data_IF_628179570528
#
_entry.id   IF_628179570528
#
_cell.length_a   1.000
_cell.length_b   1.000
_cell.length_c   1.000
_cell.angle_alpha   90.00
_cell.angle_beta   90.00
_cell.angle_gamma   90.00
#
_symmetry.space_group_name_H-M   'P 1'
#
loop_
_entity.id
_entity.type
_entity.pdbx_description
1 polymer ?
#
# COMPACT_ATOMS: atom_id res chain seq x y z
N UNK A 1 -12.47 -15.84 2.86
CA UNK A 1 -12.74 -14.62 2.25
C UNK A 1 -11.48 -13.90 2.24
N UNK A 2 -10.76 -13.71 1.54
CA UNK A 2 -9.44 -13.23 0.73
C UNK A 2 -9.58 -12.46 -0.88
N UNK A 3 -10.42 -13.28 -1.33
CA UNK A 3 -10.64 -13.18 -2.82
C UNK A 3 -11.41 -12.07 -3.58
N UNK A 4 -12.12 -11.07 -2.32
CA UNK A 4 -12.91 -9.93 -2.65
C UNK A 4 -12.28 -8.38 -2.27
N UNK A 5 -11.05 -8.52 -1.51
CA UNK A 5 -10.31 -7.05 -0.63
C UNK A 5 -9.36 -7.44 -2.25
N UNK A 6 -8.62 -8.24 -3.11
CA UNK A 6 -7.82 -7.39 -4.13
C UNK A 6 -8.06 -6.92 -5.11
N UNK A 7 -9.82 -7.13 -5.91
CA UNK A 7 -10.21 -6.80 -6.85
C UNK A 7 -10.07 -5.55 -6.92
N UNK A 8 -10.17 -4.15 -6.47
CA UNK A 8 -10.09 -3.10 -6.07
C UNK A 8 -8.34 -2.21 -5.75
N UNK A 9 -7.49 -3.55 -5.85
CA UNK A 9 -5.92 -2.54 -6.40
C UNK A 9 -5.65 -1.98 -7.59
N UNK A 10 -5.21 -0.75 -7.04
CA UNK A 10 -4.78 -0.59 -8.53
C UNK A 10 -2.93 -0.10 -8.55
N UNK A 11 -2.15 -0.51 -9.93
CA UNK A 11 -0.90 -0.13 -9.49
C UNK A 11 -0.15 0.53 -9.06
N UNK A 12 -0.84 1.83 -8.60
CA UNK A 12 -0.63 2.82 -8.01
C UNK A 12 -0.85 2.43 -6.07
N UNK A 13 -1.72 1.62 -5.92
CA UNK A 13 -2.04 0.84 -4.83
C UNK A 13 -0.67 -0.22 -4.14
N UNK A 14 -0.39 -0.75 -5.28
CA UNK A 14 0.71 -2.02 -5.45
C UNK A 14 2.14 -1.70 -5.28
N UNK A 15 2.28 -0.27 -5.81
CA UNK A 15 3.43 0.28 -5.45
C UNK A 15 3.21 1.22 -4.48
N UNK A 16 2.46 1.67 -3.98
CA UNK A 16 2.89 1.96 -2.08
C UNK A 16 3.01 1.08 -1.18
N UNK A 17 2.08 -0.63 -1.69
CA UNK A 17 2.55 -1.44 -0.92
C UNK A 17 3.80 -2.24 -0.71
N UNK A 18 4.11 -2.56 -1.85
CA UNK A 18 5.26 -2.68 -2.05
C UNK A 18 6.93 -1.94 -1.58
N UNK A 19 6.48 -0.55 -1.52
CA UNK A 19 7.44 0.48 -1.09
C UNK A 19 7.03 0.33 0.62
N UNK A 20 6.05 0.60 1.12
CA UNK A 20 5.86 -0.16 2.55
C UNK A 20 6.21 -1.43 2.88
N UNK A 21 6.27 -2.29 2.23
CA UNK A 21 7.32 -4.24 2.89
C UNK A 21 8.35 -3.86 2.72
N UNK A 22 8.99 -2.94 1.73
CA UNK A 22 10.73 -2.73 2.09
C UNK A 22 10.68 -1.67 3.04
N UNK A 23 10.47 -1.17 3.34
CA UNK A 23 10.68 0.18 4.57
C UNK A 23 10.38 0.14 5.87
N UNK A 24 8.76 -0.93 5.83
CA UNK A 24 7.88 -1.19 6.86
C UNK A 24 7.14 0.04 7.01
N UNK A 25 7.38 1.05 7.80
CA UNK A 25 6.73 2.52 8.21
C UNK A 25 7.29 3.72 7.46
N UNK A 26 6.37 4.50 6.97
CA UNK A 26 6.54 5.55 6.30
C UNK A 26 5.84 6.66 6.09
N UNK A 27 6.18 7.98 5.99
CA UNK A 27 5.01 9.28 5.80
C UNK A 27 4.78 9.23 4.31
N UNK A 28 3.49 9.41 4.64
CA UNK A 28 2.86 9.97 3.30
C UNK A 28 3.47 11.16 2.21
N UNK A 29 4.08 11.97 2.95
CA UNK A 29 5.10 12.60 1.84
C UNK A 29 6.79 11.82 0.91
N UNK A 30 7.64 11.05 2.03
CA UNK A 30 8.14 10.65 1.27
C UNK A 30 7.91 9.02 1.01
N UNK A 31 7.10 8.30 1.01
CA UNK A 31 6.05 7.60 0.16
C UNK A 31 5.82 7.76 -1.30
N UNK A 32 5.40 9.32 -1.04
CA UNK A 32 4.83 9.62 -2.54
C UNK A 32 6.07 10.37 -3.58
N UNK A 33 7.32 11.20 -2.42
CA UNK A 33 8.47 11.12 -2.94
C UNK A 33 9.44 10.05 -3.52
N UNK A 34 9.41 8.96 -2.66
CA UNK A 34 9.53 7.64 -2.88
C UNK A 34 9.30 7.10 -4.60
N UNK A 35 7.83 7.38 -4.62
CA UNK A 35 7.18 6.35 -5.73
C UNK A 35 6.52 7.02 -6.96
N UNK A 36 7.40 8.64 -6.61
CA UNK A 36 7.21 9.12 -7.37
C UNK A 36 5.18 9.82 -7.69
N UNK A 37 4.62 9.49 -7.28
CA UNK A 37 3.54 10.49 -6.54
C UNK A 37 2.90 11.34 -6.00
N UNK A 38 1.78 11.90 -5.90
CA UNK A 38 1.34 13.21 -5.72
C UNK A 38 0.82 13.04 -4.02
N UNK A 39 1.46 13.57 -3.27
CA UNK A 39 1.13 13.31 -1.67
C UNK A 39 -0.32 13.46 -1.39
N UNK A 40 -0.76 14.46 -1.79
CA UNK A 40 -2.18 14.28 -1.24
C UNK A 40 -3.37 12.90 -2.47
N UNK A 41 -2.36 12.68 -3.43
CA UNK A 41 -3.30 11.49 -3.97
C UNK A 41 -3.04 10.22 -2.92
N UNK A 42 -1.86 9.92 -2.89
CA UNK A 42 -1.11 8.94 -1.45
C UNK A 42 -1.84 9.00 -0.57
N UNK A 43 -1.93 9.71 0.10
CA UNK A 43 -2.84 10.43 1.75
C UNK A 43 -4.26 9.74 1.36
N UNK A 44 -4.89 10.00 0.26
CA UNK A 44 -6.47 9.59 -0.34
C UNK A 44 -6.56 7.82 0.19
N UNK A 45 -5.26 7.21 -0.90
CA UNK A 45 -5.01 6.07 -0.71
C UNK A 45 -4.72 4.91 0.41
N UNK A 46 -3.73 5.70 0.96
CA UNK A 46 -3.51 5.19 1.99
C UNK A 46 -4.87 5.16 3.48
N UNK A 47 -5.77 6.09 3.37
CA UNK A 47 -6.49 6.06 4.21
C UNK A 47 -7.81 4.88 3.58
N UNK A 48 -8.19 4.41 1.89
CA UNK A 48 -8.60 3.52 1.22
C UNK A 48 -8.11 2.14 1.73
N UNK A 49 -6.78 2.44 1.99
CA UNK A 49 -5.87 0.81 2.36
C UNK A 49 -6.04 0.63 3.17
N UNK A 50 -6.06 1.83 4.14
CA UNK A 50 -6.46 1.79 6.28
C UNK A 50 -7.73 0.99 6.23
N UNK A 51 -9.15 1.47 5.88
CA UNK A 51 -10.19 1.51 5.51
C UNK A 51 -10.22 -0.22 5.89
N UNK A 52 -9.70 -1.13 4.01
CA UNK A 52 -9.40 -2.15 3.94
C UNK A 52 -8.79 -3.04 4.64
N UNK A 53 -7.89 -2.70 5.75
CA UNK A 53 -7.30 -3.16 6.52
C UNK A 53 -5.65 -3.81 6.08
N UNK A 54 -5.12 -3.04 4.80
CA UNK A 54 -4.11 -3.25 4.21
C UNK A 54 -2.68 -2.85 4.82
N UNK A 55 -3.00 -1.57 5.09
CA UNK A 55 -2.02 -0.74 6.46
C UNK A 55 -2.87 0.19 7.54
N UNK A 56 -2.08 0.31 7.99
CA UNK A 56 -2.43 1.22 9.64
C UNK A 56 -1.65 2.28 9.76
N UNK A 57 -2.12 3.26 9.95
CA UNK A 57 -1.55 4.86 11.14
C UNK A 57 -1.05 3.90 12.00
N UNK A 58 0.22 4.15 12.37
CA UNK A 58 0.76 4.26 13.86
C UNK A 58 0.45 5.54 14.63
N UNK A 59 -0.03 5.40 15.79
CA UNK A 59 -0.67 6.10 16.78
C UNK A 59 0.62 6.81 17.13
N UNK A 60 0.82 8.11 17.32
CA UNK A 60 1.90 8.68 17.55
C UNK A 60 2.43 9.60 16.47
N UNK A 61 2.22 9.08 15.58
CA UNK A 61 2.95 9.83 14.27
C UNK A 61 2.34 9.63 12.89
N UNK A 62 2.01 10.78 12.07
CA UNK A 62 1.47 10.13 10.85
C UNK A 62 2.21 9.47 9.79
N UNK A 63 2.73 7.77 10.19
CA UNK A 63 3.07 7.08 9.75
C UNK A 63 2.28 6.10 9.34
N UNK A 64 2.32 5.61 8.08
CA UNK A 64 1.69 3.97 7.76
C UNK A 64 2.71 2.75 7.68
N UNK A 65 2.08 1.85 8.09
CA UNK A 65 2.94 0.62 8.06
C UNK A 65 2.06 -0.43 7.70
N UNK A 66 2.51 -1.26 6.70
CA UNK A 66 2.07 -2.42 6.22
C UNK A 66 1.53 -3.32 7.32
N UNK A 67 -0.28 -4.14 7.25
CA UNK A 67 -0.12 -5.18 8.07
C UNK A 67 0.17 -6.23 7.36
N UNK A 68 0.38 -7.44 8.36
CA UNK A 68 -0.10 -8.67 7.79
C UNK A 68 -0.65 -9.22 6.88
N UNK A 69 -1.76 -8.43 6.60
CA UNK A 69 -3.16 -9.08 5.52
C UNK A 69 -2.37 -8.14 4.29
N UNK A 70 -1.96 -6.86 4.38
CA UNK A 70 -1.37 -6.27 3.48
C UNK A 70 -0.27 -7.20 2.60
N UNK A 71 0.94 -7.43 3.58
CA UNK A 71 1.73 -8.36 3.22
C UNK A 71 1.71 -9.45 2.22
N UNK A 72 0.76 -10.41 2.55
CA UNK A 72 -0.31 -11.57 2.11
C UNK A 72 -0.71 -11.28 0.51
N UNK A 73 -1.17 -9.91 0.59
CA UNK A 73 -2.37 -9.69 -0.77
C UNK A 73 -0.87 -9.48 -1.55
N UNK A 74 0.48 -9.02 -1.34
CA UNK A 74 1.46 -8.46 -1.85
C UNK A 74 2.31 -10.12 -2.49
N UNK A 75 2.44 -10.22 -1.57
CA UNK A 75 3.29 -12.16 -1.67
C UNK A 75 2.37 -13.01 -2.70
N UNK A 76 0.76 -12.35 -2.61
CA UNK A 76 0.09 -13.67 -3.14
C UNK A 76 -0.60 -13.00 -4.39
N UNK A 77 0.35 -11.84 -4.91
CA UNK A 77 0.18 -11.24 -6.29
C UNK A 77 1.26 -11.63 -6.85
N UNK A 78 1.34 -12.51 -7.77
CA UNK A 78 2.42 -12.74 -8.33
C UNK A 78 3.10 -11.88 -9.13
N UNK A 79 3.65 -11.45 -9.74
CA UNK A 79 4.18 -10.50 -10.49
C UNK A 79 3.71 -10.67 -12.19
N UNK A 80 2.87 -10.24 -12.06
CA UNK A 80 1.69 -10.41 -13.27
C UNK A 80 1.67 -9.82 -14.05
N UNK A 81 3.06 -9.32 -14.35
CA UNK A 81 3.27 -8.38 -15.59
C UNK A 81 2.90 -9.05 -16.99
N UNK A 82 1.99 -8.27 -17.69
CA UNK A 82 1.64 -8.84 -19.28
C UNK A 82 3.24 -9.11 -19.85
N UNK A 83 3.33 -10.35 -19.78
CA UNK A 83 4.62 -10.62 -21.13
C UNK A 83 4.42 -10.47 -22.12
N UNK A 84 4.30 -9.64 -23.05
CA UNK A 84 4.15 -8.94 -24.24
C UNK A 84 5.52 -8.30 -24.70
#
# INVERSE_FOLDING_TARGET
MAASRCADLDRTDERVLSYLQECGADYPALIAGNTGLHVAHVERRLETLADTGLVEPVSGEVIYRLTDEGTDVIESTPDGGPSV
#
